data_IF_233649640880
#
_entry.id   IF_233649640880
#
_cell.length_a   1.000
_cell.length_b   1.000
_cell.length_c   1.000
_cell.angle_alpha   90.00
_cell.angle_beta   90.00
_cell.angle_gamma   90.00
#
_symmetry.space_group_name_H-M   'P 1'
#
loop_
_entity.id
_entity.type
_entity.pdbx_description
1 polymer ?
#
# COMPACT_ATOMS: atom_id res chain seq x y z
N UNK A 1 19.74 20.34 21.51
CA UNK A 1 19.61 19.89 22.19
C UNK A 1 18.85 18.23 22.01
N UNK A 2 20.10 17.53 22.45
CA UNK A 2 19.42 16.21 22.03
C UNK A 2 18.48 15.28 22.55
N UNK A 3 17.73 14.49 22.44
CA UNK A 3 16.10 13.91 22.55
C UNK A 3 17.02 13.51 23.99
N UNK A 4 18.08 12.95 24.26
CA UNK A 4 18.65 12.89 25.78
C UNK A 4 19.09 13.64 26.53
N UNK A 5 19.48 14.50 26.14
CA UNK A 5 19.55 15.81 26.85
C UNK A 5 18.21 16.09 27.68
N UNK A 6 16.93 16.14 26.69
CA UNK A 6 15.54 16.48 26.93
C UNK A 6 14.65 15.58 28.15
N UNK A 7 15.39 14.28 28.08
CA UNK A 7 14.56 12.87 28.74
C UNK A 7 15.39 13.44 30.14
N UNK A 8 16.89 13.71 30.50
CA UNK A 8 17.34 14.16 31.48
C UNK A 8 17.01 15.13 31.99
N UNK A 9 16.96 16.37 31.66
CA UNK A 9 16.27 17.30 32.04
C UNK A 9 15.05 17.45 32.52
N UNK A 10 14.10 16.37 31.89
CA UNK A 10 12.97 15.75 32.67
C UNK A 10 12.86 15.04 34.07
N UNK A 11 13.84 14.08 33.79
CA UNK A 11 13.86 13.41 34.78
C UNK A 11 14.32 14.07 36.35
N UNK A 12 15.57 15.23 36.30
CA UNK A 12 15.69 15.92 37.13
C UNK A 12 14.64 16.84 37.50
N UNK A 13 13.58 17.21 37.22
CA UNK A 13 12.18 18.02 37.54
C UNK A 13 11.53 17.70 38.63
N UNK A 14 11.99 18.34 40.06
CA UNK A 14 11.18 17.50 41.31
C UNK A 14 9.96 18.04 41.57
N UNK A 15 9.83 19.40 41.08
CA UNK A 15 8.52 20.19 40.99
C UNK A 15 7.16 19.72 40.11
N UNK A 16 7.34 18.30 39.42
CA UNK A 16 6.46 17.52 38.85
C UNK A 16 6.03 16.09 39.30
N UNK A 17 4.60 15.98 39.32
CA UNK A 17 4.36 14.39 40.10
C UNK A 17 4.93 13.23 38.95
N UNK A 18 4.51 12.34 39.52
CA UNK A 18 5.36 11.00 38.52
C UNK A 18 4.62 11.13 37.65
N UNK A 19 2.96 11.32 37.02
CA UNK A 19 1.83 10.97 36.23
C UNK A 19 2.55 11.92 35.27
N UNK A 20 2.41 13.28 35.73
CA UNK A 20 3.16 14.85 34.53
C UNK A 20 4.90 14.33 34.52
N UNK A 21 5.28 13.70 34.92
CA UNK A 21 7.00 13.39 34.36
C UNK A 21 6.92 11.77 33.49
N UNK A 22 5.89 10.84 33.60
CA UNK A 22 5.70 9.90 32.82
C UNK A 22 5.25 10.74 31.32
N UNK A 23 3.82 11.89 31.21
CA UNK A 23 3.36 11.99 30.04
C UNK A 23 4.71 12.69 29.57
N UNK A 24 5.24 13.79 30.09
CA UNK A 24 6.45 14.14 28.95
C UNK A 24 7.69 14.21 28.01
N UNK A 25 8.06 12.21 29.28
CA UNK A 25 8.60 11.75 28.70
C UNK A 25 8.33 10.84 27.35
N UNK A 26 6.71 10.18 27.41
CA UNK A 26 5.97 9.84 26.50
C UNK A 26 6.11 10.81 25.49
N UNK A 27 6.02 12.22 25.45
CA UNK A 27 5.30 13.05 24.65
C UNK A 27 6.45 13.62 23.76
N UNK A 28 7.79 13.36 24.43
CA UNK A 28 9.25 13.75 23.95
C UNK A 28 9.72 11.91 23.18
N UNK A 29 9.15 11.03 23.28
CA UNK A 29 9.64 9.24 22.79
C UNK A 29 8.13 9.34 21.59
N UNK A 30 7.65 10.20 21.37
CA UNK A 30 5.92 10.23 20.47
C UNK A 30 7.05 11.02 19.30
N UNK A 31 7.52 10.18 18.16
CA UNK A 31 7.64 10.58 17.28
C UNK A 31 6.83 10.32 16.09
N UNK A 32 6.29 11.05 15.48
CA UNK A 32 4.98 9.91 14.13
C UNK A 32 5.90 9.29 13.35
N UNK A 33 5.36 8.12 13.27
CA UNK A 33 6.03 7.02 12.34
C UNK A 33 5.27 7.13 11.50
N UNK A 34 6.14 7.66 10.14
CA UNK A 34 5.71 7.58 8.85
C UNK A 34 5.91 6.08 8.16
N UNK A 35 4.75 6.18 7.27
CA UNK A 35 5.08 4.81 6.58
C UNK A 35 3.63 4.08 6.18
N UNK A 36 3.71 3.52 4.98
CA UNK A 36 2.77 2.90 4.21
C UNK A 36 2.40 1.80 5.39
N UNK A 37 0.85 2.19 5.91
CA UNK A 37 0.18 0.69 6.12
C UNK A 37 -0.15 0.04 5.33
N UNK A 38 -0.13 -1.44 5.32
CA UNK A 38 -1.54 -1.85 4.48
C UNK A 38 -2.43 -2.73 5.26
N UNK A 39 -3.51 -3.14 4.26
CA UNK A 39 -4.59 -3.21 5.04
C UNK A 39 -4.48 -4.65 3.98
N UNK A 40 -4.77 -5.86 5.06
CA UNK A 40 -4.84 -7.40 4.88
C UNK A 40 -6.74 -7.42 4.11
N UNK A 41 -6.56 -6.88 3.03
CA UNK A 41 -7.63 -6.92 2.16
C UNK A 41 -7.38 -7.64 0.95
N UNK A 42 -7.40 -8.80 0.90
CA UNK A 42 -7.32 -9.68 -1.11
C UNK A 42 -8.33 -9.31 -1.58
N UNK A 43 -8.24 -9.17 -2.91
CA UNK A 43 -9.66 -8.53 -3.88
C UNK A 43 -9.73 -9.90 -4.42
N UNK A 44 -11.25 -9.60 -4.86
CA UNK A 44 -12.01 -10.95 -5.17
C UNK A 44 -11.07 -11.55 -6.44
N UNK A 45 -10.77 -11.01 -7.16
CA UNK A 45 -10.04 -11.60 -8.22
C UNK A 45 -8.83 -12.09 -8.57
N UNK A 46 -8.13 -11.60 -7.13
CA UNK A 46 -6.93 -12.53 -7.09
C UNK A 46 -6.89 -13.57 -6.10
N UNK A 47 -8.14 -14.05 -5.34
CA UNK A 47 -8.62 -15.06 -4.96
C UNK A 47 -9.24 -15.87 -6.27
N UNK A 48 -9.69 -15.62 -6.95
CA UNK A 48 -10.73 -16.33 -8.11
C UNK A 48 -9.32 -16.96 -9.21
N UNK A 49 -7.98 -16.52 -8.93
CA UNK A 49 -6.56 -16.55 -9.93
C UNK A 49 -6.23 -17.27 -9.34
N UNK A 50 -6.43 -17.55 -7.69
CA UNK A 50 -6.08 -19.21 -6.83
C UNK A 50 -6.14 -20.45 -7.88
N UNK A 51 -7.90 -20.48 -7.94
CA UNK A 51 -8.11 -21.50 -8.41
C UNK A 51 -8.36 -21.70 -9.78
N UNK A 52 -8.35 -20.87 -11.05
CA UNK A 52 -8.98 -20.50 -12.28
C UNK A 52 -8.11 -19.51 -13.07
N UNK A 53 -7.18 -19.96 -13.70
CA UNK A 53 -6.55 -19.84 -15.13
C UNK A 53 -7.27 -18.37 -15.67
N UNK A 54 -6.79 -17.38 -16.50
CA UNK A 54 -7.46 -16.71 -17.13
C UNK A 54 -7.09 -17.15 -18.76
N UNK A 55 -8.33 -17.28 -19.82
CA UNK A 55 -7.86 -17.59 -21.08
C UNK A 55 -8.46 -16.37 -21.65
N UNK A 56 -7.42 -15.87 -22.90
CA UNK A 56 -8.20 -14.84 -23.74
C UNK A 56 -9.04 -15.78 -24.48
N UNK A 57 -10.01 -14.81 -25.17
CA UNK A 57 -11.02 -15.53 -26.29
C UNK A 57 -10.80 -14.41 -26.89
N UNK A 58 -10.54 -14.43 -28.15
CA UNK A 58 -10.54 -13.65 -29.10
C UNK A 58 -12.40 -13.53 -29.44
N UNK A 59 -12.43 -12.32 -29.73
CA UNK A 59 -14.21 -11.78 -30.37
C UNK A 59 -14.32 -11.43 -31.70
N UNK A 60 -14.40 -11.95 -33.04
CA UNK A 60 -13.67 -11.81 -34.40
C UNK A 60 -15.06 -10.56 -34.95
N UNK A 61 -16.17 -10.92 -34.06
CA UNK A 61 -16.96 -10.12 -34.29
C UNK A 61 -16.49 -8.43 -34.14
N UNK A 62 -15.70 -8.08 -33.38
CA UNK A 62 -14.79 -6.60 -32.99
C UNK A 62 -13.41 -6.72 -33.63
N UNK A 63 -13.11 -7.73 -34.15
CA UNK A 63 -11.63 -7.55 -34.81
C UNK A 63 -11.47 -6.07 -35.50
N UNK A 64 -10.20 -5.50 -34.84
CA UNK A 64 -9.51 -4.26 -35.75
C UNK A 64 -9.12 -4.73 -36.29
N UNK A 65 -9.20 -4.93 -38.06
CA UNK A 65 -8.56 -5.39 -38.96
C UNK A 65 -7.71 -3.81 -39.88
N UNK A 66 -6.26 -3.68 -39.80
CA UNK A 66 -6.24 -2.60 -40.44
C UNK A 66 -4.86 -3.60 -41.65
N UNK A 67 -4.83 -3.02 -42.08
CA UNK A 67 -3.86 -3.13 -43.30
C UNK A 67 -2.44 -3.58 -42.59
N UNK A 68 -1.55 -4.76 -43.67
CA UNK A 68 -0.21 -5.33 -43.21
C UNK A 68 1.00 -4.44 -43.00
N UNK A 69 0.89 -2.90 -43.38
CA UNK A 69 1.31 -1.86 -43.41
C UNK A 69 1.28 -1.29 -42.11
N UNK A 70 0.38 -1.67 -41.16
CA UNK A 70 0.03 -1.09 -39.14
C UNK A 70 0.57 -1.74 -38.78
N UNK A 71 0.61 -1.31 -37.32
CA UNK A 71 1.22 -2.27 -36.50
C UNK A 71 -0.11 -2.69 -35.57
N UNK A 72 0.05 -3.82 -34.98
CA UNK A 72 -1.01 -4.92 -34.17
C UNK A 72 -1.15 -4.04 -33.50
N UNK A 73 -2.54 -3.75 -32.87
CA UNK A 73 -2.89 -3.31 -31.51
C UNK A 73 -3.83 -4.26 -31.22
N UNK A 74 -3.85 -4.42 -29.72
CA UNK A 74 -4.83 -5.63 -28.82
C UNK A 74 -5.71 -4.78 -27.53
N UNK A 75 -7.01 -4.94 -27.96
CA UNK A 75 -7.65 -4.71 -26.54
C UNK A 75 -8.50 -5.82 -26.01
N UNK A 76 -8.29 -5.70 -24.56
CA UNK A 76 -8.69 -6.86 -24.08
C UNK A 76 -9.89 -6.13 -22.91
N UNK A 77 -10.71 -6.48 -23.20
CA UNK A 77 -12.13 -6.61 -22.40
C UNK A 77 -12.08 -7.35 -21.24
N UNK A 78 -11.86 -6.86 -19.82
CA UNK A 78 -12.00 -7.20 -18.37
C UNK A 78 -11.53 -6.90 -17.34
N UNK A 79 -11.06 -7.31 -16.58
CA UNK A 79 -9.94 -7.06 -15.11
C UNK A 79 -8.80 -6.82 -15.49
N UNK A 80 -8.22 -5.90 -15.40
CA UNK A 80 -6.75 -5.80 -15.20
C UNK A 80 -5.69 -6.53 -14.92
N UNK A 81 -5.95 -7.67 -13.86
CA UNK A 81 -5.13 -7.94 -13.24
C UNK A 81 -5.28 -9.47 -13.97
N UNK A 82 -6.47 -9.56 -14.19
CA UNK A 82 -7.01 -11.44 -15.06
C UNK A 82 -6.20 -10.97 -16.41
N UNK A 83 -6.54 -9.87 -17.26
CA UNK A 83 -5.40 -9.95 -18.35
C UNK A 83 -4.23 -9.73 -18.66
N UNK A 84 -3.24 -9.23 -17.26
CA UNK A 84 -1.92 -9.26 -17.49
C UNK A 84 -1.52 -10.39 -17.23
N UNK A 85 -2.36 -11.61 -16.37
CA UNK A 85 -1.82 -12.87 -16.40
C UNK A 85 -2.26 -13.96 -16.94
N UNK A 86 -3.06 -13.64 -17.81
CA UNK A 86 -3.72 -14.66 -18.66
C UNK A 86 -2.84 -15.63 -19.78
#
# INVERSE_FOLDING_TARGET
>A
MNKQDLISKIKQLNCISQDERAYLINLVNTKKKYGLVWEDKPEDVEEQLRDNLAVLKEVTDNGIINGEDNPNHILIQGDNLHALTA
#
